data_IF_089486285043
#
_entry.id   IF_089486285043
#
_cell.length_a   1.000
_cell.length_b   1.000
_cell.length_c   1.000
_cell.angle_alpha   90.00
_cell.angle_beta   90.00
_cell.angle_gamma   90.00
#
_symmetry.space_group_name_H-M   'P 1'
#
loop_
_entity.id
_entity.type
_entity.pdbx_description
1 polymer ?
#
# COMPACT_ATOMS: atom_id res chain seq x y z
N UNK A 1 -9.95 5.36 -57.27
CA UNK A 1 -10.84 4.67 -56.10
C UNK A 1 -9.89 4.09 -54.98
N UNK A 2 -8.73 4.27 -55.03
CA UNK A 2 -8.08 3.66 -54.40
C UNK A 2 -7.77 4.84 -52.72
N UNK A 3 -7.79 6.24 -53.42
CA UNK A 3 -7.58 6.72 -51.94
C UNK A 3 -8.66 7.35 -51.21
N UNK A 4 -10.06 7.03 -51.46
CA UNK A 4 -11.02 7.51 -50.27
C UNK A 4 -11.12 6.13 -49.18
N UNK A 5 -10.33 4.94 -49.52
CA UNK A 5 -10.41 3.88 -48.11
C UNK A 5 -9.26 3.95 -47.47
N UNK A 6 -8.31 4.53 -47.82
CA UNK A 6 -7.27 5.08 -46.67
C UNK A 6 -7.88 6.53 -45.62
N UNK A 7 -8.41 6.87 -45.76
CA UNK A 7 -9.12 8.32 -44.98
C UNK A 7 -9.84 7.16 -43.94
N UNK A 8 -10.61 6.48 -44.08
CA UNK A 8 -11.72 5.43 -43.60
C UNK A 8 -10.95 4.67 -42.96
N UNK A 9 -10.27 3.87 -43.38
CA UNK A 9 -9.58 3.10 -42.69
C UNK A 9 -8.43 3.81 -41.58
N UNK A 10 -8.04 5.00 -41.58
CA UNK A 10 -7.16 5.88 -40.64
C UNK A 10 -7.97 5.96 -39.86
N UNK A 11 -8.46 6.73 -39.80
CA UNK A 11 -10.00 6.80 -39.13
C UNK A 11 -10.39 6.32 -37.71
N UNK A 12 -11.10 4.94 -38.44
CA UNK A 12 -11.41 3.59 -37.33
C UNK A 12 -10.17 3.17 -36.71
N UNK A 13 -8.88 3.28 -37.19
CA UNK A 13 -7.43 2.85 -36.27
C UNK A 13 -7.73 4.11 -35.53
N UNK A 14 -7.29 5.31 -35.96
CA UNK A 14 -7.68 6.17 -34.75
C UNK A 14 -8.52 6.06 -33.28
N UNK A 15 -9.91 5.82 -34.10
CA UNK A 15 -10.61 5.49 -32.97
C UNK A 15 -10.10 4.21 -31.93
N UNK A 16 -9.89 3.38 -32.68
CA UNK A 16 -9.98 2.09 -31.85
C UNK A 16 -8.42 2.24 -31.11
N UNK A 17 -7.51 3.27 -31.02
CA UNK A 17 -6.43 3.73 -30.49
C UNK A 17 -7.33 4.34 -29.08
N UNK A 18 -8.08 5.35 -29.87
CA UNK A 18 -8.53 6.22 -28.37
C UNK A 18 -9.23 5.36 -27.52
N UNK A 19 -10.03 4.59 -28.13
CA UNK A 19 -11.05 3.56 -27.18
C UNK A 19 -10.05 2.78 -26.39
N UNK A 20 -9.02 1.84 -26.67
CA UNK A 20 -8.23 1.74 -26.26
C UNK A 20 -7.30 2.37 -24.76
N UNK A 21 -7.02 3.62 -25.26
CA UNK A 21 -6.31 4.54 -24.39
C UNK A 21 -7.44 4.82 -23.15
N UNK A 22 -8.81 4.92 -23.40
CA UNK A 22 -10.10 5.38 -22.91
C UNK A 22 -9.72 4.02 -21.44
N UNK A 23 -9.95 3.11 -22.14
CA UNK A 23 -10.42 1.83 -21.49
C UNK A 23 -8.79 1.40 -20.22
N UNK A 24 -7.49 2.05 -20.94
CA UNK A 24 -6.70 2.21 -20.24
C UNK A 24 -6.44 2.66 -18.70
N UNK A 25 -7.11 4.04 -19.15
CA UNK A 25 -7.20 5.21 -18.16
C UNK A 25 -8.59 4.84 -17.44
N UNK A 26 -9.29 4.28 -17.71
CA UNK A 26 -10.62 4.04 -16.86
C UNK A 26 -10.19 2.97 -16.43
N UNK A 27 -9.52 2.22 -16.43
CA UNK A 27 -8.69 1.09 -15.71
C UNK A 27 -7.90 1.46 -14.35
N UNK A 28 -6.69 1.74 -14.79
CA UNK A 28 -6.03 2.67 -14.02
C UNK A 28 -6.47 3.72 -12.91
N UNK A 29 -7.67 4.17 -13.48
CA UNK A 29 -8.67 5.31 -12.44
C UNK A 29 -9.07 4.67 -11.72
N UNK A 30 -9.79 3.69 -11.52
CA UNK A 30 -10.32 2.73 -10.66
C UNK A 30 -9.42 2.08 -9.95
N UNK A 31 -8.31 1.14 -10.22
CA UNK A 31 -7.30 0.64 -9.39
C UNK A 31 -6.67 1.87 -8.59
N UNK A 32 -6.33 3.05 -8.68
CA UNK A 32 -6.18 4.21 -7.90
C UNK A 32 -7.01 4.55 -7.00
N UNK A 33 -8.46 4.43 -6.97
CA UNK A 33 -9.12 4.39 -6.36
C UNK A 33 -9.64 3.10 -5.35
N UNK A 34 -8.97 2.19 -5.14
CA UNK A 34 -8.96 0.98 -4.61
C UNK A 34 -9.81 0.21 -5.03
N UNK A 35 -9.86 0.05 -6.72
CA UNK A 35 -11.03 -1.17 -6.92
C UNK A 35 -10.24 -2.18 -7.05
N UNK A 36 -10.67 -3.49 -6.67
CA UNK A 36 -9.95 -4.50 -7.15
C UNK A 36 -10.08 -5.33 -8.29
N UNK A 37 -9.91 -5.63 -9.45
CA UNK A 37 -10.47 -6.30 -10.51
C UNK A 37 -10.47 -7.87 -10.24
N UNK A 38 -9.96 -8.17 -9.53
CA UNK A 38 -10.01 -9.76 -9.12
C UNK A 38 -11.05 -10.39 -8.37
N UNK A 39 -11.46 -9.24 -7.39
CA UNK A 39 -12.52 -9.56 -6.36
C UNK A 39 -13.68 -8.79 -6.80
N UNK A 40 -13.36 -7.74 -8.13
CA UNK A 40 -14.42 -7.31 -8.29
C UNK A 40 -15.33 -5.87 -7.42
N UNK A 41 -14.78 -5.76 -6.32
CA UNK A 41 -14.89 -5.19 -5.27
C UNK A 41 -13.95 -3.55 -4.78
N UNK A 42 -14.38 -2.79 -4.63
CA UNK A 42 -13.46 -1.99 -4.06
C UNK A 42 -13.25 -2.29 -2.58
N UNK A 43 -11.77 -1.79 -2.01
CA UNK A 43 -11.20 -2.47 -1.35
C UNK A 43 -11.72 -2.12 0.25
N UNK A 44 -12.91 -0.60 0.29
CA UNK A 44 -13.14 -0.35 1.42
C UNK A 44 -14.40 -1.36 1.66
N UNK A 45 -15.12 -1.81 1.12
CA UNK A 45 -16.22 -2.79 0.81
C UNK A 45 -15.28 -4.09 1.47
N UNK A 46 -14.52 -4.32 0.96
CA UNK A 46 -13.82 -5.82 1.16
C UNK A 46 -13.07 -5.94 2.37
N UNK A 47 -12.44 -5.09 3.05
CA UNK A 47 -11.85 -4.72 4.47
C UNK A 47 -12.64 -3.68 5.02
N UNK A 48 -12.41 -3.99 6.65
CA UNK A 48 -12.72 -2.87 7.58
C UNK A 48 -11.53 -1.94 7.56
N UNK A 49 -11.11 -0.82 8.02
CA UNK A 49 -10.29 0.00 8.33
C UNK A 49 -9.20 -0.78 9.72
N UNK A 50 -10.03 -1.30 10.35
CA UNK A 50 -9.03 -2.32 11.37
C UNK A 50 -8.89 -3.58 10.80
N UNK A 51 -9.43 -4.24 10.08
CA UNK A 51 -8.41 -5.34 9.45
C UNK A 51 -7.40 -4.79 8.30
N UNK A 52 -7.67 -3.87 7.92
CA UNK A 52 -6.46 -3.83 7.18
C UNK A 52 -4.92 -3.09 8.32
N UNK A 53 -5.53 -2.65 9.42
CA UNK A 53 -4.49 -2.42 10.25
C UNK A 53 -4.10 -3.82 11.32
N UNK A 54 -4.64 -4.24 11.28
CA UNK A 54 -4.66 -5.79 11.89
C UNK A 54 -3.56 -6.76 11.16
N UNK A 55 -3.91 -6.70 9.71
CA UNK A 55 -2.72 -6.72 8.71
C UNK A 55 -1.59 -6.67 8.52
N UNK A 56 -1.72 -5.14 8.80
CA UNK A 56 -0.19 -4.63 8.99
C UNK A 56 0.56 -5.16 10.34
N UNK A 57 0.01 -4.72 11.76
CA UNK A 57 0.23 -5.09 12.58
C UNK A 57 0.86 -6.54 12.45
N UNK A 58 -0.14 -7.84 12.19
CA UNK A 58 0.91 -8.67 11.59
C UNK A 58 1.81 -9.53 10.77
N UNK A 59 2.03 -8.27 9.59
CA UNK A 59 2.99 -8.42 8.95
C UNK A 59 4.46 -7.48 9.76
N UNK A 60 4.36 -6.71 10.51
CA UNK A 60 5.13 -6.62 11.16
C UNK A 60 5.51 -7.05 12.12
N UNK A 61 4.73 -8.09 12.91
CA UNK A 61 4.89 -9.20 14.10
C UNK A 61 6.16 -9.94 13.22
N UNK A 62 5.53 -10.72 12.02
CA UNK A 62 5.41 -11.73 11.79
C UNK A 62 7.39 -11.41 10.67
N UNK A 63 7.24 -10.53 10.25
CA UNK A 63 8.43 -10.01 9.45
C UNK A 63 9.52 -9.12 10.42
N UNK A 64 9.28 -8.94 11.67
CA UNK A 64 10.34 -8.32 12.82
C UNK A 64 11.75 -9.39 12.98
N UNK A 65 12.72 -8.99 12.62
CA UNK A 65 14.09 -9.69 12.64
C UNK A 65 14.15 -10.22 14.17
N UNK A 66 14.38 -11.74 14.50
CA UNK A 66 14.85 -12.41 15.48
C UNK A 66 16.14 -11.77 15.14
N UNK A 67 16.57 -11.80 16.36
CA UNK A 67 18.54 -11.74 15.93
C UNK A 67 19.19 -10.52 16.31
N UNK A 68 20.37 -10.33 16.27
CA UNK A 68 21.21 -9.44 16.30
C UNK A 68 20.92 -8.18 14.67
N UNK A 69 20.28 -7.33 15.13
CA UNK A 69 20.83 -6.11 14.04
C UNK A 69 22.27 -5.56 14.44
N UNK A 70 22.44 -5.08 13.33
CA UNK A 70 24.02 -4.44 13.11
C UNK A 70 25.00 -4.84 14.87
N UNK A 71 24.39 -4.47 15.89
CA UNK A 71 25.38 -4.17 16.71
C UNK A 71 23.93 -4.91 17.98
N UNK A 72 23.03 -5.58 18.07
CA UNK A 72 21.65 -5.63 19.05
C UNK A 72 21.04 -6.50 18.88
N UNK A 73 20.56 -7.39 19.66
CA UNK A 73 19.85 -8.53 19.58
C UNK A 73 17.91 -7.71 19.95
N UNK A 74 17.26 -7.60 19.23
CA UNK A 74 15.77 -7.30 19.01
C UNK A 74 14.77 -8.40 19.62
N UNK A 75 13.99 -7.71 20.89
CA UNK A 75 13.06 -8.61 21.45
C UNK A 75 11.85 -9.03 20.20
N UNK A 76 11.31 -9.95 19.61
CA UNK A 76 10.46 -9.73 19.16
C UNK A 76 8.88 -9.84 20.18
N UNK A 77 8.02 -9.32 19.36
CA UNK A 77 6.52 -9.80 20.17
C UNK A 77 6.06 -11.11 19.94
N UNK A 78 5.74 -12.00 20.71
CA UNK A 78 5.40 -13.22 20.66
C UNK A 78 3.56 -13.47 20.08
N UNK A 79 2.86 -12.18 19.98
CA UNK A 79 1.86 -12.05 19.44
C UNK A 79 1.27 -11.08 19.16
N UNK A 80 0.21 -10.96 18.15
CA UNK A 80 -0.50 -9.65 17.68
C UNK A 80 -1.01 -8.71 18.92
N UNK A 81 -2.05 -9.58 19.98
CA UNK A 81 -1.80 -9.05 21.15
C UNK A 81 -1.21 -8.40 22.31
N UNK A 82 0.19 -8.81 22.34
CA UNK A 82 1.29 -8.38 23.03
C UNK A 82 1.46 -7.16 22.57
N UNK A 83 1.87 -7.03 21.16
CA UNK A 83 2.34 -5.65 20.33
C UNK A 83 0.73 -4.63 20.29
N UNK A 84 -0.18 -5.02 20.34
CA UNK A 84 -1.41 -4.20 20.73
C UNK A 84 -1.43 -3.49 22.18
N UNK A 85 -1.49 -4.38 23.19
CA UNK A 85 -1.43 -3.85 24.50
C UNK A 85 0.28 -3.10 24.77
N UNK A 86 0.99 -3.22 23.85
CA UNK A 86 2.84 -2.66 24.31
C UNK A 86 2.46 -1.52 23.66
N UNK A 87 1.69 -1.17 22.48
CA UNK A 87 1.45 -0.01 21.50
C UNK A 87 -0.18 0.64 21.54
N UNK A 88 -0.45 1.20 22.01
CA UNK A 88 -2.16 1.02 22.54
C UNK A 88 -2.22 2.29 21.47
N UNK A 89 -1.53 3.48 21.05
CA UNK A 89 -1.76 4.33 20.16
C UNK A 89 -0.94 3.87 18.89
N UNK A 90 -0.60 3.10 18.38
CA UNK A 90 -0.58 2.07 17.22
C UNK A 90 -1.34 2.34 16.30
N UNK A 91 -0.68 2.79 15.24
CA UNK A 91 -1.76 2.27 13.98
C UNK A 91 -2.61 3.23 13.25
N UNK A 92 -1.64 3.71 11.72
CA UNK A 92 -3.09 5.17 11.75
C UNK A 92 -3.03 4.63 10.02
N UNK A 93 -4.26 4.45 9.80
CA UNK A 93 -4.67 4.04 8.39
C UNK A 93 -4.97 5.58 7.56
N UNK A 94 -3.65 5.70 6.24
CA UNK A 94 -3.69 6.91 5.76
C UNK A 94 -4.81 6.34 4.29
N UNK A 95 -5.81 7.03 4.19
CA UNK A 95 -6.31 6.59 3.35
C UNK A 95 -6.56 7.99 1.82
N UNK A 96 -6.15 6.94 0.51
CA UNK A 96 -6.30 8.01 -0.64
C UNK A 96 -7.29 9.05 -1.02
N UNK A 97 -8.62 9.20 -0.04
CA UNK A 97 -9.40 10.10 -0.40
C UNK A 97 -9.11 11.08 0.50
N UNK A 98 -8.71 12.01 0.16
CA UNK A 98 -8.78 13.55 0.08
C UNK A 98 -7.53 14.39 1.71
N UNK A 99 -6.71 14.22 0.79
CA UNK A 99 -5.99 15.79 1.56
C UNK A 99 -4.98 15.80 0.25
N UNK A 100 -5.19 16.99 -0.06
CA UNK A 100 -4.35 18.07 -0.95
C UNK A 100 -3.65 17.67 -2.41
N UNK A 101 -4.06 18.13 -3.57
CA UNK A 101 -3.20 18.37 -4.15
C UNK A 101 -1.58 18.55 -3.73
N UNK A 102 -0.53 17.58 -4.08
CA UNK A 102 0.93 17.10 -4.26
C UNK A 102 1.53 15.97 -4.22
N UNK A 103 0.59 14.75 -5.19
CA UNK A 103 1.20 13.72 -5.57
C UNK A 103 1.57 13.61 -6.46
N UNK A 104 2.62 13.47 -6.59
CA UNK A 104 3.63 13.29 -7.82
C UNK A 104 2.97 12.52 -8.54
N UNK A 105 3.08 13.00 -9.96
CA UNK A 105 2.06 11.39 -11.00
C UNK A 105 3.39 10.67 -11.48
N UNK A 106 4.18 10.73 -10.87
CA UNK A 106 5.39 9.61 -10.89
C UNK A 106 5.53 8.70 -9.34
N UNK A 107 4.58 9.22 -8.55
CA UNK A 107 4.57 8.04 -7.20
C UNK A 107 3.32 7.59 -7.42
N UNK A 108 3.93 6.13 -7.69
CA UNK A 108 2.43 4.84 -7.92
C UNK A 108 1.77 4.87 -6.54
N UNK A 109 1.32 6.19 -5.72
CA UNK A 109 1.13 5.76 -4.37
C UNK A 109 -0.06 5.58 -3.93
N UNK A 110 -0.04 3.85 -3.89
CA UNK A 110 -0.92 3.16 -3.37
C UNK A 110 -1.17 3.51 -1.67
N UNK A 111 -2.38 3.37 -0.88
CA UNK A 111 -2.40 3.54 -0.02
C UNK A 111 -1.46 2.90 1.37
N UNK A 112 -1.03 3.58 2.68
CA UNK A 112 -0.36 3.24 3.33
C UNK A 112 -0.94 2.92 4.82
N UNK A 113 -0.61 2.11 5.59
CA UNK A 113 -1.03 1.68 7.31
C UNK A 113 0.15 2.45 7.72
N UNK A 114 0.26 3.47 7.97
CA UNK A 114 1.31 3.96 9.52
C UNK A 114 1.38 2.79 10.70
N UNK A 115 2.47 2.26 11.03
CA UNK A 115 2.22 1.66 12.24
C UNK A 115 3.72 1.94 13.42
N UNK A 116 3.63 2.50 14.48
CA UNK A 116 4.46 3.09 15.03
C UNK A 116 4.48 2.03 16.32
N UNK A 117 5.49 1.78 16.89
CA UNK A 117 5.56 1.02 17.81
C UNK A 117 7.19 1.08 18.24
N UNK A 118 7.24 0.39 19.83
CA UNK A 118 8.37 0.41 20.75
C UNK A 118 9.13 -1.04 20.12
N UNK A 119 10.23 -0.88 19.85
CA UNK A 119 11.17 -2.01 19.39
C UNK A 119 11.76 -2.27 20.65
N UNK A 120 11.87 -3.31 21.64
CA UNK A 120 12.74 -3.95 22.70
C UNK A 120 13.74 -4.76 22.11
N UNK A 121 14.52 -4.26 23.31
CA UNK A 121 16.00 -5.37 22.95
C UNK A 121 16.11 -6.38 24.14
N UNK A 122 16.54 -7.36 24.05
CA UNK A 122 16.96 -8.61 24.79
C UNK A 122 17.93 -8.06 25.76
N UNK A 123 18.77 -6.99 25.63
CA UNK A 123 19.42 -6.26 26.63
C UNK A 123 18.56 -5.44 27.57
N UNK A 124 18.48 -5.08 28.27
CA UNK A 124 17.72 -4.36 29.38
C UNK A 124 17.82 -2.89 29.38
N UNK A 125 18.19 -2.22 27.64
CA UNK A 125 18.39 -1.10 27.20
C UNK A 125 16.55 -0.23 27.37
N UNK A 126 16.78 1.04 26.92
CA UNK A 126 15.75 1.50 26.57
C UNK A 126 15.16 1.61 25.37
N UNK A 127 13.80 1.37 25.31
CA UNK A 127 13.42 1.01 23.84
C UNK A 127 13.09 1.84 23.27
N UNK A 128 13.69 1.76 21.54
CA UNK A 128 13.72 2.74 20.49
C UNK A 128 11.99 2.88 19.77
N UNK A 129 11.62 4.13 19.51
CA UNK A 129 11.01 4.15 19.05
C UNK A 129 10.68 3.79 17.08
N UNK A 130 10.20 3.17 16.35
CA UNK A 130 9.96 3.18 15.04
C UNK A 130 8.67 3.35 14.58
N UNK A 131 8.59 3.74 13.60
CA UNK A 131 7.46 4.40 12.52
C UNK A 131 8.01 3.58 11.12
N UNK A 132 6.73 2.54 10.60
CA UNK A 132 6.85 1.73 9.63
C UNK A 132 5.49 2.12 8.42
N UNK A 133 5.66 2.01 7.48
CA UNK A 133 4.82 2.45 6.30
C UNK A 133 4.57 1.24 5.61
N UNK A 134 3.35 0.55 5.59
CA UNK A 134 2.68 -0.24 4.46
C UNK A 134 1.99 -0.17 3.54
N UNK A 135 2.64 -0.30 2.47
CA UNK A 135 1.42 -0.18 1.41
C UNK A 135 0.46 -1.30 1.22
N UNK A 136 -1.06 -0.96 0.72
CA UNK A 136 -1.93 -2.06 0.11
C UNK A 136 -1.95 -1.83 -0.99
N UNK A 137 -2.32 -3.00 -1.58
CA UNK A 137 -2.46 -2.81 -3.26
C UNK A 137 -3.95 -2.80 -3.09
N UNK A 138 -4.85 -2.48 -4.18
CA UNK A 138 -6.48 -2.03 -3.90
C UNK A 138 -7.17 -3.59 -3.73
N UNK A 139 -6.52 -4.69 -4.18
CA UNK A 139 -6.74 -5.92 -3.36
C UNK A 139 -6.57 -6.58 -2.08
N UNK A 140 -5.75 -5.87 -1.08
CA UNK A 140 -5.38 -5.91 0.58
C UNK A 140 -4.01 -6.43 0.76
N UNK A 141 -4.01 -6.66 -0.56
CA UNK A 141 -2.14 -7.38 -0.20
C UNK A 141 -1.34 -6.14 0.26
N UNK A 142 0.10 -6.73 1.03
CA UNK A 142 0.27 -5.30 1.97
C UNK A 142 1.86 -5.73 1.47
N UNK A 143 2.93 -4.45 1.02
CA UNK A 143 4.25 -4.30 0.53
C UNK A 143 4.76 -3.26 1.41
N UNK A 144 6.12 -3.83 1.87
CA UNK A 144 7.33 -2.86 2.72
C UNK A 144 7.47 -2.17 1.79
N UNK A 145 7.08 -0.74 2.28
CA UNK A 145 7.54 0.53 0.92
C UNK A 145 8.83 0.65 1.27
N UNK A 146 9.55 0.68 0.25
CA UNK A 146 11.09 0.93 -0.07
C UNK A 146 11.45 2.24 0.51
N UNK A 147 10.56 2.86 0.23
CA UNK A 147 10.76 4.25 -0.35
C UNK A 147 10.96 5.14 1.19
N UNK A 148 10.07 5.06 1.84
CA UNK A 148 10.16 5.17 3.74
C UNK A 148 11.25 4.78 4.39
N UNK A 149 11.91 3.56 3.71
CA UNK A 149 13.20 2.79 4.18
C UNK A 149 14.66 4.09 4.68
N UNK A 150 14.84 5.22 3.89
CA UNK A 150 15.46 5.85 4.15
C UNK A 150 15.17 7.31 5.18
N UNK A 151 15.53 6.63 6.41
CA UNK A 151 16.24 7.99 7.46
C UNK A 151 16.98 7.24 8.51
#
# INVERSE_FOLDING_TARGET
MAEENEEKGNGYILWFILFLVAVYLFITIQEMRGYCFDKWEYIHNLYTEQELIDRGVEYVVSTMPSGVGKTKEIKRYASVEEFKQMNPDCCKLTRFINEGIDGYLDDDGYGYIRIEYLRHYVENLEPDHKVIYLEYTPCGELREEAAFSKN
#
